data_IF_649969849513
#
_entry.id   IF_649969849513
#
_cell.length_a   1.000
_cell.length_b   1.000
_cell.length_c   1.000
_cell.angle_alpha   90.00
_cell.angle_beta   90.00
_cell.angle_gamma   90.00
#
_symmetry.space_group_name_H-M   'P 1'
#
loop_
_entity.id
_entity.type
_entity.pdbx_description
1 polymer ?
#
# COMPACT_ATOMS: atom_id res chain seq x y z
N UNK A 1 -18.07 -20.71 24.01
CA UNK A 1 -18.62 -19.67 22.91
C UNK A 1 -16.70 -19.86 22.79
N UNK A 2 -15.84 -20.08 21.32
CA UNK A 2 -15.25 -20.63 21.66
C UNK A 2 -14.31 -19.43 20.82
N UNK A 3 -13.00 -19.53 22.28
CA UNK A 3 -12.26 -18.31 21.93
C UNK A 3 -10.99 -18.54 20.44
N UNK A 4 -11.59 -17.79 19.27
CA UNK A 4 -10.98 -17.47 18.46
C UNK A 4 -9.41 -17.20 18.62
N UNK A 5 -8.46 -17.55 18.99
CA UNK A 5 -6.90 -17.28 18.69
C UNK A 5 -6.45 -16.07 17.93
N UNK A 6 -5.42 -15.66 18.45
CA UNK A 6 -4.71 -14.19 18.17
C UNK A 6 -4.05 -14.73 16.96
N UNK A 7 -4.21 -14.17 15.99
CA UNK A 7 -3.39 -13.57 14.41
C UNK A 7 -3.26 -14.48 13.65
N UNK A 8 -4.32 -15.36 12.93
CA UNK A 8 -3.81 -15.81 11.54
C UNK A 8 -2.76 -14.61 10.48
N UNK A 9 -1.61 -15.16 10.47
CA UNK A 9 -1.40 -14.23 9.27
C UNK A 9 -1.85 -13.83 8.12
N UNK A 10 -2.65 -13.17 8.03
CA UNK A 10 -3.29 -12.62 6.95
C UNK A 10 -1.92 -12.10 5.73
N UNK A 11 -1.86 -12.88 5.12
CA UNK A 11 -1.20 -13.14 3.67
C UNK A 11 -1.83 -11.45 2.78
N UNK A 12 -1.10 -10.19 3.25
CA UNK A 12 -1.43 -9.33 2.44
C UNK A 12 -1.11 -9.32 1.65
N UNK A 13 -1.30 -9.47 -0.07
CA UNK A 13 -0.56 -9.25 -1.40
C UNK A 13 -0.36 -7.27 -1.33
N UNK A 14 0.48 -6.82 -1.17
CA UNK A 14 0.71 -5.52 -2.04
C UNK A 14 1.08 -5.26 -3.24
N UNK A 15 1.02 -5.23 -3.82
CA UNK A 15 1.32 -4.98 -5.43
C UNK A 15 2.03 -3.02 -5.72
N UNK A 16 2.65 -3.53 -5.67
CA UNK A 16 3.95 -2.18 -6.02
C UNK A 16 4.16 -1.54 -7.37
N UNK A 17 3.77 -0.34 -7.70
CA UNK A 17 3.28 0.07 -9.23
C UNK A 17 4.34 1.03 -9.23
N UNK A 18 5.27 1.29 -10.31
CA UNK A 18 6.45 2.04 -10.31
C UNK A 18 5.88 3.06 -10.94
N UNK A 19 5.57 4.68 -10.59
CA UNK A 19 5.20 5.71 -11.68
C UNK A 19 6.30 6.53 -10.88
N UNK A 20 5.27 7.75 -11.94
CA UNK A 20 6.52 8.90 -12.11
C UNK A 20 8.13 9.49 -12.10
N UNK A 21 8.27 8.74 -13.31
CA UNK A 21 10.22 8.06 -13.37
C UNK A 21 10.49 7.32 -12.26
N UNK A 22 9.73 6.61 -11.28
CA UNK A 22 10.26 5.87 -10.01
C UNK A 22 11.46 4.94 -10.47
N UNK A 23 12.74 4.55 -10.08
CA UNK A 23 13.51 3.57 -10.70
C UNK A 23 12.66 2.52 -10.10
N UNK A 24 12.51 1.13 -10.80
CA UNK A 24 11.47 -0.18 -10.45
C UNK A 24 12.49 -1.10 -9.54
N UNK A 25 13.38 -0.74 -8.86
CA UNK A 25 14.55 -1.33 -7.96
C UNK A 25 14.90 -0.56 -6.84
N UNK A 26 15.49 0.77 -6.87
CA UNK A 26 16.19 1.19 -5.53
C UNK A 26 15.01 2.04 -4.89
N UNK A 27 14.89 1.06 -3.38
CA UNK A 27 14.20 1.11 -2.59
C UNK A 27 14.67 2.80 -1.96
N UNK A 28 15.67 3.51 -1.74
CA UNK A 28 15.78 4.54 -1.06
C UNK A 28 15.90 5.60 -1.29
N UNK A 29 14.50 5.96 -2.38
CA UNK A 29 14.36 7.24 -2.88
C UNK A 29 13.14 7.53 -3.78
N UNK A 30 11.93 6.80 -3.35
CA UNK A 30 10.77 7.19 -3.58
C UNK A 30 10.18 7.90 -2.12
N UNK A 31 9.84 8.79 -2.33
CA UNK A 31 8.96 10.18 -1.11
C UNK A 31 7.94 9.64 -1.34
N UNK A 32 7.11 9.26 -2.24
CA UNK A 32 5.89 9.59 -2.33
C UNK A 32 5.02 7.70 -2.34
N UNK A 33 3.60 8.42 -2.28
CA UNK A 33 3.21 6.90 -1.62
C UNK A 33 1.52 7.12 -1.80
N UNK A 34 0.91 6.22 -3.41
CA UNK A 34 -0.41 6.24 -3.40
C UNK A 34 -0.94 5.26 -3.12
N UNK A 35 -2.41 5.18 -2.50
CA UNK A 35 -3.13 3.72 -2.72
C UNK A 35 -4.07 4.31 -3.94
N UNK A 36 -4.28 2.97 -4.81
CA UNK A 36 -5.26 2.75 -5.64
C UNK A 36 -4.99 4.39 -6.71
N UNK A 37 -4.04 4.35 -6.90
CA UNK A 37 -3.77 5.77 -7.84
C UNK A 37 -4.53 6.99 -7.34
N UNK A 38 -4.72 7.19 -6.68
CA UNK A 38 -6.09 8.62 -6.25
C UNK A 38 -5.29 9.46 -5.11
N UNK A 39 -4.57 8.81 -3.80
CA UNK A 39 -4.36 9.79 -2.35
C UNK A 39 -3.00 8.70 -1.87
N UNK A 40 -2.36 10.19 -1.22
CA UNK A 40 -1.46 9.50 -0.16
C UNK A 40 -1.94 8.74 1.30
N UNK A 41 -2.24 8.04 1.68
CA UNK A 41 -2.34 7.78 3.08
C UNK A 41 -1.18 8.48 3.36
N UNK A 42 -1.87 8.34 4.87
CA UNK A 42 -0.74 8.68 6.14
C UNK A 42 0.21 8.05 6.37
N UNK A 43 1.51 8.27 6.75
CA UNK A 43 2.60 7.44 7.17
C UNK A 43 1.87 6.75 8.55
N UNK A 44 1.06 6.83 9.22
CA UNK A 44 1.47 6.25 10.35
C UNK A 44 0.21 5.42 10.24
N UNK A 45 -0.34 5.49 9.56
CA UNK A 45 -1.82 4.14 8.96
C UNK A 45 -0.73 2.95 8.40
N UNK A 46 -1.83 2.05 9.09
CA UNK A 46 -1.26 0.14 9.15
C UNK A 46 -1.88 -0.20 7.76
N UNK A 47 -1.06 -0.78 7.04
CA UNK A 47 -1.61 -1.41 5.96
C UNK A 47 -2.64 -2.17 5.59
N UNK A 48 -2.92 -2.89 6.91
CA UNK A 48 -4.11 -4.22 7.36
C UNK A 48 -5.09 -3.18 7.54
N UNK A 49 -5.42 -1.55 7.96
CA UNK A 49 -6.48 -0.41 7.55
C UNK A 49 -6.89 0.13 6.40
N UNK A 50 -5.77 0.26 5.73
CA UNK A 50 -5.80 0.82 4.49
C UNK A 50 -6.20 -0.62 3.35
N UNK A 51 -5.70 -1.90 3.55
CA UNK A 51 -6.19 -3.01 2.84
C UNK A 51 -7.54 -3.18 3.25
N UNK A 52 -7.94 -3.08 4.55
CA UNK A 52 -10.01 -3.30 4.28
C UNK A 52 -10.25 -2.59 3.83
N UNK A 53 -10.16 -1.15 3.82
CA UNK A 53 -10.57 0.20 3.71
C UNK A 53 -10.70 0.09 1.64
N UNK A 54 -9.85 0.10 1.20
CA UNK A 54 -9.52 0.28 0.14
C UNK A 54 -8.84 -0.91 -0.84
N UNK A 55 -8.87 -2.20 -0.36
CA UNK A 55 -8.11 -3.57 -0.82
C UNK A 55 -9.25 -3.52 -2.39
N UNK A 56 -8.60 -4.66 -3.71
CA UNK A 56 -9.49 -4.83 -3.99
C UNK A 56 -9.13 -5.90 -5.14
N UNK A 57 -9.67 -7.04 -5.15
CA UNK A 57 -9.34 -8.84 -5.67
C UNK A 57 -8.46 -8.74 -5.16
N UNK A 58 -8.38 -8.64 -3.68
CA UNK A 58 -7.85 -9.72 -2.50
C UNK A 58 -5.89 -8.95 -2.34
N UNK A 59 -6.34 -7.58 -3.28
CA UNK A 59 -5.05 -6.85 -3.21
C UNK A 59 -4.74 -5.26 -2.96
N UNK A 60 -3.66 -5.13 -2.36
CA UNK A 60 -3.84 -3.31 -2.30
C UNK A 60 -2.77 -3.18 -3.57
N UNK A 61 -3.34 -2.23 -4.04
CA UNK A 61 -2.52 -1.86 -5.18
C UNK A 61 -2.10 -0.25 -4.56
N UNK A 62 -0.86 -0.06 -4.59
CA UNK A 62 -0.14 0.84 -4.09
C UNK A 62 0.80 1.45 -5.02
N UNK A 63 1.28 2.81 -5.22
CA UNK A 63 1.90 3.27 -6.40
C UNK A 63 3.13 4.01 -5.77
N UNK A 64 4.16 4.28 -5.76
CA UNK A 64 5.30 4.98 -5.39
C UNK A 64 5.75 5.74 -6.50
N UNK A 65 6.33 7.10 -6.00
CA UNK A 65 6.42 8.00 -7.00
C UNK A 65 8.06 8.93 -6.33
N UNK A 66 8.72 9.40 -7.28
CA UNK A 66 9.56 10.47 -6.94
C UNK A 66 9.38 11.81 -6.61
N UNK A 67 8.42 12.09 -7.37
CA UNK A 67 7.41 13.01 -7.61
C UNK A 67 6.15 13.44 -7.26
N UNK A 68 5.47 14.40 -6.90
CA UNK A 68 4.04 13.76 -6.63
C UNK A 68 3.21 13.75 -7.94
N UNK A 69 2.34 12.91 -7.72
CA UNK A 69 2.06 12.05 -9.18
C UNK A 69 0.44 11.94 -8.89
N UNK A 70 -0.32 12.38 -7.81
CA UNK A 70 -2.04 12.10 -7.47
C UNK A 70 -1.99 13.08 -6.26
N UNK A 71 -3.03 13.81 -6.26
CA UNK A 71 -3.59 14.70 -5.34
C UNK A 71 -5.00 15.26 -5.47
#
# INVERSE_FOLDING_TARGET
MATESPSSFRKIVVHLRATGGAPILKQSKFKFVYVNSAFSPNPDESVIDLYNNFGIDGKLVVNYACSMAWG
#
